data_IF_653502074350
#
_entry.id   IF_653502074350
#
_cell.length_a   1.000
_cell.length_b   1.000
_cell.length_c   1.000
_cell.angle_alpha   90.00
_cell.angle_beta   90.00
_cell.angle_gamma   90.00
#
_symmetry.space_group_name_H-M   'P 1'
#
loop_
_entity.id
_entity.type
_entity.pdbx_description
1 polymer ?
#
# COMPACT_ATOMS: atom_id res chain seq x y z
N UNK A 1 1.10 7.98 -8.97
CA UNK A 1 0.80 6.71 -8.00
C UNK A 1 0.71 5.63 -8.20
N UNK A 2 -0.60 5.70 -9.59
CA UNK A 2 -1.26 4.47 -9.79
C UNK A 2 -0.34 3.78 -10.78
N UNK A 3 0.63 4.08 -11.17
CA UNK A 3 2.09 3.42 -12.03
C UNK A 3 2.80 2.72 -10.75
N UNK A 4 3.27 3.54 -9.75
CA UNK A 4 3.81 2.99 -9.09
C UNK A 4 3.36 1.73 -8.04
N UNK A 5 2.61 2.13 -8.33
CA UNK A 5 1.53 0.56 -7.78
C UNK A 5 1.41 -0.45 -8.32
N UNK A 6 1.16 -0.24 -9.63
CA UNK A 6 1.52 -1.36 -10.51
C UNK A 6 3.26 -2.39 -10.64
N UNK A 7 3.60 -1.21 -10.50
CA UNK A 7 5.34 -1.45 -10.67
C UNK A 7 5.83 -2.03 -9.10
N UNK A 8 5.09 -2.12 -8.15
CA UNK A 8 5.18 -2.18 -6.76
C UNK A 8 4.52 -3.79 -6.79
N UNK A 9 3.44 -3.20 -7.64
CA UNK A 9 2.24 -5.05 -7.23
C UNK A 9 3.84 -6.02 -8.31
N UNK A 10 4.32 -5.42 -9.18
CA UNK A 10 5.44 -6.49 -10.43
C UNK A 10 6.33 -6.98 -9.57
N UNK A 11 6.42 -5.94 -8.47
CA UNK A 11 8.20 -6.26 -7.94
C UNK A 11 7.52 -7.15 -7.10
N UNK A 12 6.35 -7.84 -6.28
CA UNK A 12 5.74 -8.83 -5.53
C UNK A 12 5.75 -10.06 -6.15
N UNK A 13 5.97 -10.45 -7.20
CA UNK A 13 6.15 -11.73 -7.85
C UNK A 13 7.68 -12.29 -7.46
N UNK A 14 8.81 -11.55 -6.80
CA UNK A 14 9.55 -12.60 -5.64
C UNK A 14 9.48 -13.15 -5.12
N UNK A 15 8.39 -12.52 -3.68
CA UNK A 15 8.11 -12.98 -2.59
C UNK A 15 7.38 -14.39 -2.29
N UNK A 16 7.05 -14.77 -1.47
CA UNK A 16 6.67 -16.19 -1.21
C UNK A 16 5.15 -16.31 -1.40
N UNK A 17 4.47 -15.45 -1.21
CA UNK A 17 3.14 -15.21 -0.95
C UNK A 17 2.94 -13.60 -1.40
N UNK A 18 2.50 -13.71 -3.01
CA UNK A 18 2.81 -12.60 -3.75
C UNK A 18 1.23 -12.50 -3.82
N UNK A 19 0.18 -13.21 -3.19
CA UNK A 19 -1.40 -13.06 -3.72
C UNK A 19 -2.11 -11.78 -3.13
N UNK A 20 -1.96 -11.75 -1.74
CA UNK A 20 -2.70 -10.70 -1.51
C UNK A 20 -2.02 -9.25 -1.47
N UNK A 21 -0.88 -9.17 -1.84
CA UNK A 21 -0.13 -7.95 -1.98
C UNK A 21 -0.26 -7.58 -3.28
N UNK A 22 -0.17 -8.71 -4.25
CA UNK A 22 -0.65 -8.42 -5.56
C UNK A 22 -2.26 -7.82 -6.00
N UNK A 23 -3.15 -8.40 -5.12
CA UNK A 23 -4.32 -7.86 -4.44
C UNK A 23 -4.85 -6.37 -4.81
N UNK A 24 -3.75 -6.28 -3.05
CA UNK A 24 -4.10 -5.19 -2.61
C UNK A 24 -3.34 -3.63 -3.42
N UNK A 25 -2.40 -4.09 -4.23
CA UNK A 25 -1.52 -2.60 -4.50
C UNK A 25 -2.33 -2.95 -6.28
N UNK A 26 -2.79 -3.68 -6.74
CA UNK A 26 -3.70 -3.57 -8.05
C UNK A 26 -5.25 -3.50 -7.85
N UNK A 27 -6.12 -3.33 -6.53
CA UNK A 27 -7.20 -2.29 -6.42
C UNK A 27 -6.65 -0.79 -6.18
N UNK A 28 -5.66 -0.86 -5.21
CA UNK A 28 -5.28 1.05 -5.03
C UNK A 28 -4.65 1.68 -6.22
N UNK A 29 -3.90 0.57 -7.47
CA UNK A 29 -3.98 1.46 -8.81
C UNK A 29 -4.72 1.53 -9.83
N UNK A 30 -6.05 0.33 -9.56
CA UNK A 30 -7.19 0.38 -10.05
C UNK A 30 -8.08 2.33 -10.05
N UNK A 31 -8.28 2.39 -8.48
CA UNK A 31 -8.89 3.33 -8.45
C UNK A 31 -8.35 4.83 -8.49
N UNK A 32 -6.52 4.53 -8.34
CA UNK A 32 -6.00 5.07 -8.72
C UNK A 32 -6.09 5.77 -10.44
N UNK A 33 -6.13 4.80 -11.27
CA UNK A 33 -6.89 4.83 -12.34
C UNK A 33 -7.65 5.03 -12.97
N UNK A 34 -8.76 5.15 -12.03
CA UNK A 34 -10.20 5.40 -12.18
C UNK A 34 -10.93 6.99 -12.09
N UNK A 35 -9.87 7.21 -11.22
CA UNK A 35 -10.05 8.74 -10.67
C UNK A 35 -9.56 9.46 -11.97
N UNK A 36 -9.02 9.14 -12.92
CA UNK A 36 -8.30 10.03 -13.82
C UNK A 36 -9.36 10.29 -14.75
N UNK A 37 -10.39 9.72 -14.92
CA UNK A 37 -12.03 9.11 -16.07
C UNK A 37 -13.33 9.63 -15.27
N UNK A 38 -13.06 8.96 -14.10
CA UNK A 38 -14.72 9.06 -13.65
C UNK A 38 -14.32 10.08 -12.11
N UNK A 39 -16.08 10.39 -11.52
CA UNK A 39 -15.55 11.21 -10.41
C UNK A 39 -15.47 10.36 -8.94
N UNK A 40 -14.72 10.64 -8.32
CA UNK A 40 -13.97 9.68 -7.44
C UNK A 40 -15.63 9.07 -6.39
N UNK A 41 -15.84 8.12 -6.43
CA UNK A 41 -16.85 7.35 -5.17
C UNK A 41 -15.86 7.46 -4.09
N UNK A 42 -15.99 7.85 -2.71
CA UNK A 42 -15.16 7.50 -1.67
C UNK A 42 -15.44 6.30 -1.01
N UNK A 43 -15.93 5.25 -1.64
CA UNK A 43 -16.68 4.62 -1.01
C UNK A 43 -15.21 3.51 -1.19
N UNK A 44 -14.92 3.09 -2.36
CA UNK A 44 -14.39 1.83 -3.03
C UNK A 44 -12.48 2.58 -2.41
N UNK A 45 -11.92 3.64 -2.80
CA UNK A 45 -10.66 3.83 -2.16
C UNK A 45 -10.66 3.86 -0.34
N UNK A 46 -11.90 4.06 0.21
CA UNK A 46 -12.10 4.04 1.78
C UNK A 46 -11.85 2.68 2.10
N UNK A 47 -12.74 1.51 1.81
CA UNK A 47 -12.10 0.35 1.95
C UNK A 47 -11.02 -0.26 1.80
N UNK A 48 -10.03 0.08 0.42
CA UNK A 48 -8.94 -0.26 0.32
C UNK A 48 -8.04 0.34 1.42
N UNK A 49 -8.31 1.47 1.46
CA UNK A 49 -7.73 2.28 2.83
C UNK A 49 -7.90 1.72 4.07
N UNK A 50 -8.91 1.15 4.41
CA UNK A 50 -9.22 0.54 5.44
C UNK A 50 -8.11 -0.79 5.57
N UNK A 51 -8.61 -1.45 4.41
CA UNK A 51 -7.85 -3.04 4.61
C UNK A 51 -5.94 -2.74 4.13
N UNK A 52 -6.05 -1.47 3.72
CA UNK A 52 -4.48 -1.18 4.38
C UNK A 52 -3.84 -0.68 5.41
N UNK A 53 -4.50 -0.38 5.92
CA UNK A 53 -4.07 -0.22 7.50
C UNK A 53 -4.63 -0.94 8.74
N UNK A 54 -5.49 -1.45 8.56
CA UNK A 54 -5.61 -3.23 9.36
C UNK A 54 -4.62 -3.95 8.84
N UNK A 55 -4.36 -4.43 7.57
CA UNK A 55 -2.82 -5.49 7.36
C UNK A 55 -1.41 -4.57 8.00
N UNK A 56 -1.27 -3.37 7.46
CA UNK A 56 -0.36 -2.63 8.59
C UNK A 56 -0.34 -2.59 9.90
N UNK A 57 -1.06 -2.52 10.40
CA UNK A 57 -1.40 -3.02 12.02
C UNK A 57 -0.76 -4.24 12.67
N UNK A 58 -1.04 -5.08 11.47
CA UNK A 58 -0.57 -6.56 11.76
C UNK A 58 0.88 -6.62 12.00
N UNK A 59 1.78 -5.70 11.21
CA UNK A 59 3.55 -5.99 11.32
C UNK A 59 3.75 -4.90 12.28
N UNK A 60 3.21 -4.17 12.86
CA UNK A 60 3.68 -3.42 13.69
C UNK A 60 4.45 -3.94 15.16
N UNK A 61 4.31 -4.74 15.25
CA UNK A 61 5.69 -5.55 16.37
C UNK A 61 6.08 -5.99 15.74
N UNK A 62 6.76 -6.38 14.63
CA UNK A 62 7.81 -6.79 13.67
C UNK A 62 8.93 -5.10 13.67
N UNK A 63 8.10 -4.58 13.05
CA UNK A 63 8.46 -3.33 12.76
C UNK A 63 8.97 -2.47 13.72
N UNK A 64 8.25 -2.63 15.24
CA UNK A 64 9.01 -2.28 15.87
C UNK A 64 10.16 -2.35 16.94
N UNK A 65 10.88 -3.88 16.12
CA UNK A 65 11.85 -4.21 16.17
C UNK A 65 13.26 -3.98 15.69
N UNK A 66 12.72 -3.40 14.28
CA UNK A 66 13.67 -2.64 13.42
C UNK A 66 14.07 -1.09 13.04
N UNK A 67 15.20 -0.82 13.16
CA UNK A 67 15.62 0.24 13.23
C UNK A 67 15.06 1.73 11.68
N UNK A 68 14.39 2.26 11.74
CA UNK A 68 13.88 2.83 9.84
C UNK A 68 14.74 2.86 9.07
N UNK A 69 16.53 3.06 9.54
CA UNK A 69 17.50 3.54 8.77
C UNK A 69 17.92 2.47 8.21
N UNK A 70 17.75 0.89 9.16
CA UNK A 70 18.00 -0.26 8.63
C UNK A 70 17.18 -0.33 7.52
N UNK A 71 16.44 -0.48 7.42
CA UNK A 71 15.32 -0.71 6.61
C UNK A 71 16.17 -0.42 4.67
N UNK A 72 17.02 0.39 4.72
CA UNK A 72 17.09 0.59 3.40
C UNK A 72 18.47 0.48 3.21
N UNK A 73 19.22 -0.18 4.27
CA UNK A 73 21.12 -0.19 4.29
C UNK A 73 21.30 -1.64 2.66
N UNK A 74 20.53 -2.50 3.05
CA UNK A 74 20.69 -3.69 2.06
C UNK A 74 20.02 -4.27 1.10
N UNK A 75 20.21 -4.81 0.01
CA UNK A 75 19.28 -5.78 -0.60
C UNK A 75 19.72 -6.54 -1.22
N UNK A 76 21.17 -7.26 -0.54
CA UNK A 76 21.36 -8.44 -1.50
C UNK A 76 21.24 -9.41 -0.09
N UNK A 77 21.22 -8.89 1.50
CA UNK A 77 21.12 -9.34 2.54
C UNK A 77 20.02 -8.99 3.65
N UNK A 78 18.59 -8.79 2.91
CA UNK A 78 17.56 -8.52 3.49
C UNK A 78 17.15 -9.79 4.95
N UNK A 79 17.10 -9.05 5.62
CA UNK A 79 16.56 -9.56 7.30
C UNK A 79 14.56 -9.82 7.00
N UNK A 80 14.29 -10.67 7.93
CA UNK A 80 13.03 -10.67 7.57
C UNK A 80 12.37 -9.59 8.72
N UNK A 81 13.17 -8.98 9.37
CA UNK A 81 12.54 -7.84 10.21
C UNK A 81 12.27 -6.26 9.23
N UNK A 82 13.37 -6.35 8.46
CA UNK A 82 13.85 -5.66 7.21
C UNK A 82 12.53 -5.55 5.90
N UNK A 83 12.44 -6.93 5.20
CA UNK A 83 11.43 -6.74 4.69
C UNK A 83 10.09 -6.94 5.02
N UNK A 84 9.66 -6.97 6.53
CA UNK A 84 8.14 -6.78 6.88
C UNK A 84 8.22 -5.35 7.49
N UNK A 85 9.40 -4.50 7.59
CA UNK A 85 9.61 -3.07 7.70
C UNK A 85 9.18 -2.11 6.60
N UNK A 86 9.93 -2.79 5.16
CA UNK A 86 9.53 -2.42 3.88
C UNK A 86 8.34 -2.61 3.43
N UNK A 87 7.32 -3.81 4.02
CA UNK A 87 5.93 -4.24 3.40
C UNK A 87 4.89 -3.07 4.00
N UNK A 88 5.51 -3.33 5.56
CA UNK A 88 4.56 -1.79 6.34
C UNK A 88 4.63 -0.38 5.87
N UNK A 89 5.98 -0.08 5.09
CA UNK A 89 6.00 1.06 4.49
C UNK A 89 4.99 1.29 2.68
N UNK A 90 5.14 0.13 2.47
CA UNK A 90 4.26 0.13 0.74
C UNK A 90 2.37 -0.52 1.79
N UNK A 91 2.39 -0.73 2.45
CA UNK A 91 1.05 -1.15 3.18
C UNK A 91 0.81 1.23 3.38
N UNK A 92 1.26 2.18 4.51
CA UNK A 92 0.90 2.79 4.28
C UNK A 92 1.37 3.85 3.23
N UNK A 93 2.02 3.30 2.12
CA UNK A 93 2.19 4.41 0.76
C UNK A 93 0.11 4.18 0.44
N UNK A 94 0.04 2.76 0.14
CA UNK A 94 -1.26 2.83 -0.20
C UNK A 94 -2.27 3.41 0.98
N UNK A 95 -2.54 3.22 2.33
CA UNK A 95 -3.61 3.26 3.07
C UNK A 95 -3.71 5.04 2.69
N UNK A 96 -2.37 5.74 2.84
CA UNK A 96 -2.53 7.33 2.90
C UNK A 96 -2.70 7.96 1.32
N UNK A 97 -2.22 7.17 0.11
CA UNK A 97 -3.01 7.88 -0.99
C UNK A 97 -4.35 7.17 -1.16
N UNK A 98 -4.81 6.39 -0.91
CA UNK A 98 -6.21 6.01 -0.87
C UNK A 98 -7.44 6.84 -0.01
N UNK A 99 -6.29 6.93 1.41
CA UNK A 99 -7.59 8.10 2.08
C UNK A 99 -7.52 9.26 1.65
N UNK A 100 -6.96 10.02 0.53
CA UNK A 100 -7.00 10.96 -0.06
C UNK A 100 -7.76 11.13 -1.26
N UNK A 101 -7.15 10.17 -1.38
CA UNK A 101 -8.82 9.79 -3.23
C UNK A 101 -10.17 9.60 -2.77
N UNK A 102 -10.35 8.94 -1.34
CA UNK A 102 -11.42 9.16 -0.23
C UNK A 102 -12.26 10.43 -0.13
N UNK A 103 -11.08 11.05 0.00
CA UNK A 103 -11.28 12.80 0.97
C UNK A 103 -11.84 13.62 -0.62
N UNK A 104 -11.32 12.95 -1.72
CA UNK A 104 -11.46 14.14 -2.65
C UNK A 104 -12.91 13.52 -3.10
N UNK A 105 -13.06 12.46 -2.93
CA UNK A 105 -14.54 12.00 -3.66
C UNK A 105 -15.27 12.23 -2.44
N UNK A 106 -15.46 11.91 -1.21
CA UNK A 106 -16.36 13.22 -0.18
C UNK A 106 -16.85 14.40 -0.69
N UNK A 107 -15.51 14.94 -0.50
CA UNK A 107 -15.94 16.42 -1.17
C UNK A 107 -16.81 16.91 -2.53
N UNK A 108 -16.32 15.80 -3.07
CA UNK A 108 -17.21 15.97 -4.88
C UNK A 108 -18.79 15.80 -4.57
N UNK A 109 -19.34 15.77 -3.66
CA UNK A 109 -20.26 14.76 -3.22
C UNK A 109 -21.29 15.91 -1.95
N UNK A 110 -20.56 16.98 -1.96
CA UNK A 110 -21.20 17.76 -0.47
C UNK A 110 -21.48 18.66 -2.15
#
# INVERSE_FOLDING_TARGET
MGMFLVFSAAVQYNDPDPYAWLALYLAAAGVSFAALWFPVSWKIPAVVAVGAFVWAATLVPEVMQTSFPALFQSWEMMSREMEEGREFLGLLSVASWTTYLAHLGRKAQQ
#
